data_IF_530463783682
#
_entry.id   IF_530463783682
#
_cell.length_a   1.000
_cell.length_b   1.000
_cell.length_c   1.000
_cell.angle_alpha   90.00
_cell.angle_beta   90.00
_cell.angle_gamma   90.00
#
_symmetry.space_group_name_H-M   'P 1'
#
loop_
_entity.id
_entity.type
_entity.pdbx_description
1 polymer ?
#
# COMPACT_ATOMS: atom_id res chain seq x y z
N UNK A 1 11.06 73.06 12.95
CA UNK A 1 10.53 71.56 12.14
C UNK A 1 11.16 70.37 12.87
N UNK A 2 9.92 69.91 13.67
CA UNK A 2 9.37 68.26 14.10
C UNK A 2 11.37 67.90 14.96
N UNK A 3 10.66 68.12 16.44
CA UNK A 3 10.30 65.99 17.44
C UNK A 3 11.07 64.90 16.21
N UNK A 4 11.72 64.34 17.13
CA UNK A 4 11.40 63.97 18.94
C UNK A 4 12.67 62.38 19.00
N UNK A 5 12.98 62.74 19.98
CA UNK A 5 13.44 61.29 21.22
C UNK A 5 14.93 60.73 20.11
N UNK A 6 16.02 60.76 20.75
CA UNK A 6 16.98 60.29 21.81
C UNK A 6 16.94 58.95 22.38
N UNK A 7 18.17 58.15 22.08
CA UNK A 7 18.69 56.75 22.48
C UNK A 7 19.90 57.01 23.06
N UNK A 8 19.73 56.71 24.14
CA UNK A 8 21.06 56.42 25.43
C UNK A 8 20.27 55.87 26.69
N UNK A 9 21.08 54.63 26.79
CA UNK A 9 21.79 54.14 27.98
C UNK A 9 22.10 52.57 27.96
N UNK A 10 23.53 52.77 28.13
CA UNK A 10 24.38 51.93 28.15
C UNK A 10 25.46 51.41 29.29
N UNK A 11 25.59 50.47 30.03
CA UNK A 11 26.93 50.32 30.81
C UNK A 11 25.98 50.01 32.34
N UNK A 12 26.47 49.35 33.27
CA UNK A 12 27.57 48.35 33.72
C UNK A 12 27.19 47.56 34.58
N UNK A 13 27.78 46.19 33.96
CA UNK A 13 27.84 45.09 35.10
C UNK A 13 29.42 44.19 35.25
N UNK A 14 30.11 44.94 35.65
CA UNK A 14 31.76 44.01 36.02
C UNK A 14 32.02 43.04 36.07
N UNK A 15 33.35 42.44 35.67
CA UNK A 15 33.60 41.20 35.65
C UNK A 15 34.85 40.94 36.48
N UNK A 16 35.24 39.62 36.95
CA UNK A 16 36.51 38.86 37.51
C UNK A 16 36.62 38.57 38.58
N UNK A 17 36.88 37.24 39.13
CA UNK A 17 38.00 36.11 39.39
C UNK A 17 37.82 35.53 40.13
N UNK A 18 37.46 34.19 39.39
CA UNK A 18 38.33 32.56 39.21
C UNK A 18 38.63 32.25 40.51
N UNK A 19 38.78 30.86 40.44
CA UNK A 19 39.59 29.73 41.16
C UNK A 19 38.63 28.21 41.20
N UNK A 20 39.81 27.25 40.75
CA UNK A 20 39.45 25.90 40.52
C UNK A 20 39.27 25.29 41.74
N UNK A 21 38.41 23.69 41.28
CA UNK A 21 39.03 22.49 41.68
C UNK A 21 38.39 21.18 40.82
N UNK A 22 39.77 20.63 40.20
CA UNK A 22 39.64 19.31 39.34
C UNK A 22 39.70 17.81 40.36
N UNK A 23 38.68 16.92 39.69
CA UNK A 23 38.94 15.62 40.01
C UNK A 23 37.89 15.06 39.85
N UNK A 24 37.80 13.70 39.68
CA UNK A 24 38.43 12.70 38.53
C UNK A 24 37.79 11.35 39.03
N UNK A 25 38.06 10.02 37.89
CA UNK A 25 37.27 8.61 38.01
C UNK A 25 35.73 8.70 38.24
N UNK A 26 34.91 7.79 37.91
CA UNK A 26 35.28 6.49 37.13
C UNK A 26 33.82 5.87 36.43
N UNK A 27 34.81 5.39 35.31
CA UNK A 27 33.88 4.81 34.30
C UNK A 27 33.02 3.99 34.58
N UNK A 28 31.77 3.81 34.79
CA UNK A 28 31.40 1.90 35.00
C UNK A 28 30.43 1.38 33.35
N UNK A 29 30.99 0.24 32.94
CA UNK A 29 30.25 -0.19 32.19
C UNK A 29 28.96 -1.07 32.68
N UNK A 30 28.06 -1.16 31.79
CA UNK A 30 26.86 -1.67 32.39
C UNK A 30 26.95 -3.23 31.20
N UNK A 31 26.51 -4.12 32.21
CA UNK A 31 26.42 -5.56 31.93
C UNK A 31 25.66 -5.86 30.97
N UNK A 32 25.78 -6.67 29.97
CA UNK A 32 24.23 -7.19 29.30
C UNK A 32 24.07 -8.61 30.00
N UNK A 33 22.06 -8.12 30.33
CA UNK A 33 22.02 -9.25 31.09
C UNK A 33 21.21 -10.39 30.37
N UNK A 34 22.18 -11.63 29.96
CA UNK A 34 21.63 -12.69 29.39
C UNK A 34 20.66 -13.43 30.19
N UNK A 35 19.51 -13.16 30.13
CA UNK A 35 18.19 -13.59 30.17
C UNK A 35 17.94 -15.18 29.62
N UNK A 36 18.72 -16.39 30.09
CA UNK A 36 18.27 -17.82 30.10
C UNK A 36 17.15 -18.40 29.89
N UNK A 37 16.20 -18.79 28.99
CA UNK A 37 14.96 -19.63 29.02
C UNK A 37 14.95 -20.71 29.60
N UNK A 38 14.36 -20.63 30.71
CA UNK A 38 14.07 -22.03 31.24
C UNK A 38 12.60 -22.71 31.47
N UNK A 39 12.20 -23.68 30.45
CA UNK A 39 10.79 -23.76 30.88
C UNK A 39 10.31 -24.81 31.66
N UNK A 40 9.26 -24.67 32.75
CA UNK A 40 8.76 -26.19 33.43
C UNK A 40 7.58 -25.87 33.34
N UNK A 41 6.71 -26.47 33.23
CA UNK A 41 4.75 -27.05 33.26
C UNK A 41 4.81 -26.80 34.81
N UNK A 42 3.50 -26.62 35.41
CA UNK A 42 1.87 -26.77 35.12
C UNK A 42 1.24 -26.36 35.88
N UNK A 43 0.31 -26.28 35.84
CA UNK A 43 -0.99 -25.74 36.96
C UNK A 43 -1.99 -24.55 36.18
N UNK A 44 -3.50 -25.77 35.83
CA UNK A 44 -4.57 -24.99 36.45
C UNK A 44 -5.40 -23.94 35.20
N UNK A 45 -6.71 -24.44 34.46
CA UNK A 45 -7.50 -24.21 33.83
C UNK A 45 -7.87 -22.69 33.69
N UNK A 46 -7.80 -22.40 32.48
CA UNK A 46 -8.72 -20.87 32.07
C UNK A 46 -8.62 -21.49 30.14
N UNK A 47 -9.77 -20.68 30.01
CA UNK A 47 -10.69 -21.17 28.91
C UNK A 47 -9.12 -20.39 27.98
N UNK A 48 -9.14 -21.56 26.19
CA UNK A 48 -8.06 -20.63 25.48
C UNK A 48 -8.96 -20.40 24.16
N UNK A 49 -9.27 -19.07 24.28
CA UNK A 49 -9.53 -18.04 23.17
C UNK A 49 -9.39 -16.72 22.79
N UNK A 50 -8.51 -16.00 24.13
CA UNK A 50 -8.40 -14.60 24.08
C UNK A 50 -6.89 -13.87 24.52
N UNK A 51 -6.15 -14.97 25.11
CA UNK A 51 -4.73 -14.37 25.74
C UNK A 51 -3.75 -14.39 24.67
N UNK A 52 -3.79 -15.39 23.76
CA UNK A 52 -2.81 -15.61 22.92
C UNK A 52 -2.60 -13.99 21.59
N UNK A 53 -3.79 -13.20 21.71
CA UNK A 53 -3.63 -12.55 20.99
C UNK A 53 -2.90 -10.75 21.65
N UNK A 54 -3.31 -11.05 23.18
CA UNK A 54 -2.79 -9.73 23.88
C UNK A 54 -1.42 -9.82 24.20
N UNK A 55 -0.57 -11.27 24.63
CA UNK A 55 0.53 -11.36 24.79
C UNK A 55 1.98 -10.80 23.87
N UNK A 56 1.59 -10.34 22.63
CA UNK A 56 2.39 -10.05 21.62
C UNK A 56 2.68 -8.17 21.89
N UNK A 57 1.78 -7.60 22.66
CA UNK A 57 1.82 -6.09 22.66
C UNK A 57 3.06 -5.70 23.71
N UNK A 58 4.35 -6.04 23.14
CA UNK A 58 5.60 -5.42 24.47
C UNK A 58 6.43 -5.30 23.16
N UNK A 59 6.71 -4.26 22.63
CA UNK A 59 7.39 -3.25 22.33
C UNK A 59 7.17 -1.92 21.73
N UNK A 60 6.82 -1.01 22.43
CA UNK A 60 6.07 0.50 21.69
C UNK A 60 6.96 1.21 20.91
N UNK A 61 6.08 0.67 19.70
CA UNK A 61 6.58 1.34 18.56
C UNK A 61 6.01 2.72 18.70
N UNK A 62 6.88 3.58 18.84
CA UNK A 62 6.92 5.20 18.12
C UNK A 62 5.93 5.28 17.32
N UNK A 63 5.45 4.63 16.47
CA UNK A 63 4.43 4.84 15.10
C UNK A 63 3.03 4.86 15.82
N UNK A 64 1.87 5.96 15.18
CA UNK A 64 1.14 5.61 15.69
C UNK A 64 0.40 6.13 14.77
N UNK A 65 -0.09 4.61 14.42
CA UNK A 65 -1.09 4.32 13.14
C UNK A 65 -2.60 4.94 13.28
N UNK A 66 -3.36 5.28 11.91
CA UNK A 66 -4.61 5.90 11.79
C UNK A 66 -5.39 4.64 10.93
N UNK A 67 -7.03 4.66 10.87
CA UNK A 67 -7.45 4.34 9.56
C UNK A 67 -8.60 4.69 9.07
N UNK A 68 -8.85 4.39 7.96
CA UNK A 68 -9.68 4.31 6.94
C UNK A 68 -10.57 3.20 6.42
N UNK A 69 -11.98 2.71 7.02
CA UNK A 69 -12.80 3.61 8.09
C UNK A 69 -12.05 3.54 9.30
N UNK A 70 -12.74 4.69 10.47
CA UNK A 70 -12.33 4.65 12.09
C UNK A 70 -12.58 3.52 12.46
N UNK A 71 -12.17 3.38 14.20
CA UNK A 71 -12.60 2.24 14.75
C UNK A 71 -14.69 2.34 14.96
N UNK A 72 -15.12 1.18 15.22
CA UNK A 72 -16.71 0.53 14.87
C UNK A 72 -16.61 1.04 13.95
N UNK A 73 -16.16 1.53 12.70
CA UNK A 73 -17.11 1.56 11.55
C UNK A 73 -17.05 0.79 10.25
N UNK A 74 -17.75 0.08 9.57
CA UNK A 74 -17.91 -0.87 8.97
C UNK A 74 -17.33 -0.10 7.76
N UNK A 75 -16.40 -0.88 6.72
CA UNK A 75 -15.87 -0.95 5.15
C UNK A 75 -16.89 -0.78 4.29
N UNK A 76 -16.90 0.33 3.62
CA UNK A 76 -17.51 0.29 2.53
C UNK A 76 -18.21 -0.80 1.30
N UNK A 77 -19.39 -0.79 0.76
CA UNK A 77 -19.33 -1.62 -0.04
C UNK A 77 -19.72 -1.19 -1.74
N UNK A 78 -18.53 -0.57 -2.31
CA UNK A 78 -18.36 -0.30 -3.43
C UNK A 78 -17.69 -1.25 -4.02
N UNK A 79 -17.48 -2.84 -3.71
CA UNK A 79 -16.73 -3.79 -4.34
C UNK A 79 -17.68 -4.75 -4.53
N UNK A 80 -19.29 -4.35 -4.57
CA UNK A 80 -20.01 -5.11 -5.10
C UNK A 80 -19.97 -5.15 -6.77
N UNK A 81 -20.11 -6.73 -6.72
CA UNK A 81 -20.25 -6.93 -8.66
C UNK A 81 -18.79 -6.63 -8.96
N UNK A 82 -17.55 -6.60 -8.26
CA UNK A 82 -16.65 -6.36 -8.78
C UNK A 82 -15.36 -7.06 -8.36
N UNK A 83 -15.21 -8.53 -9.04
CA UNK A 83 -13.91 -9.66 -8.91
C UNK A 83 -12.59 -9.21 -9.22
N UNK A 84 -11.63 -8.85 -8.50
CA UNK A 84 -10.52 -8.86 -8.04
C UNK A 84 -10.11 -10.42 -8.90
N UNK A 85 -9.42 -10.43 -10.01
CA UNK A 85 -8.92 -11.53 -10.28
C UNK A 85 -6.90 -11.37 -10.54
N UNK A 86 -6.28 -12.15 -9.85
CA UNK A 86 -4.85 -11.51 -9.47
C UNK A 86 -4.01 -12.72 -9.67
N UNK A 87 -3.05 -13.15 -9.12
CA UNK A 87 -2.11 -14.54 -9.65
C UNK A 87 -2.79 -15.79 -8.38
N UNK A 88 -3.53 -15.37 -7.38
CA UNK A 88 -4.39 -16.33 -6.64
C UNK A 88 -5.44 -16.66 -7.14
N UNK A 89 -5.78 -15.93 -8.16
CA UNK A 89 -7.24 -16.68 -8.37
C UNK A 89 -7.94 -15.20 -8.38
N UNK A 90 -9.72 -16.05 -8.47
CA UNK A 90 -10.42 -14.73 -8.32
C UNK A 90 -11.15 -14.18 -6.80
N UNK A 91 -11.02 -13.11 -6.33
CA UNK A 91 -11.76 -12.81 -5.03
C UNK A 91 -12.69 -12.04 -5.44
N UNK A 92 -14.17 -12.50 -4.96
CA UNK A 92 -15.27 -11.51 -5.45
C UNK A 92 -15.39 -10.57 -3.64
N UNK A 93 -16.08 -9.56 -4.45
CA UNK A 93 -16.33 -8.27 -3.98
C UNK A 93 -17.89 -8.03 -3.18
N UNK A 94 -18.68 -7.63 -2.21
CA UNK A 94 -19.70 -7.62 -2.25
C UNK A 94 -20.40 -8.55 -0.85
N UNK A 95 -19.54 -9.66 -1.16
CA UNK A 95 -20.45 -11.07 -0.44
C UNK A 95 -20.25 -10.89 1.35
N UNK A 96 -19.26 -10.34 2.11
CA UNK A 96 -18.51 -10.19 2.92
C UNK A 96 -18.10 -8.43 3.29
N UNK A 97 -18.67 -8.54 4.55
CA UNK A 97 -17.70 -6.75 4.87
C UNK A 97 -16.86 -6.70 6.31
N UNK A 98 -16.37 -5.88 6.13
CA UNK A 98 -15.58 -5.71 7.86
C UNK A 98 -15.41 -4.56 8.47
N UNK A 99 -15.21 -4.60 9.76
CA UNK A 99 -15.47 -3.73 10.79
C UNK A 99 -14.34 -3.51 11.53
N UNK A 100 -13.69 -2.80 11.61
CA UNK A 100 -12.32 -2.00 12.64
C UNK A 100 -13.50 -2.26 13.83
N UNK A 101 -13.68 -3.79 14.98
CA UNK A 101 -14.30 -3.79 15.74
C UNK A 101 -13.62 -3.48 16.88
N UNK A 102 -12.62 -3.11 17.17
CA UNK A 102 -12.05 -2.53 18.28
C UNK A 102 -10.09 -2.41 17.80
N UNK A 103 -9.62 -1.70 18.80
CA UNK A 103 -8.04 -1.06 18.77
C UNK A 103 -7.62 -1.34 19.93
N UNK A 104 -6.70 -1.97 20.30
CA UNK A 104 -5.34 -2.13 21.23
C UNK A 104 -4.16 -1.75 20.83
N UNK A 105 -3.59 -0.85 21.33
CA UNK A 105 -2.02 0.29 20.84
C UNK A 105 -2.65 0.29 19.76
N UNK A 106 -1.20 -0.59 18.88
CA UNK A 106 -1.26 -0.91 17.34
C UNK A 106 -1.91 -2.03 16.60
N UNK A 107 -2.71 -2.96 17.48
CA UNK A 107 -3.18 -3.87 16.87
C UNK A 107 -4.56 -3.77 16.81
N UNK A 108 -5.07 -3.91 15.47
CA UNK A 108 -6.82 -3.76 14.95
C UNK A 108 -7.35 -5.44 15.12
N UNK A 109 -8.23 -4.86 15.54
CA UNK A 109 -9.23 -6.32 15.60
C UNK A 109 -10.32 -5.80 14.74
N UNK A 110 -10.12 -6.75 13.16
CA UNK A 110 -10.98 -6.80 12.52
C UNK A 110 -12.49 -7.99 12.35
N UNK A 111 -13.63 -7.84 13.23
CA UNK A 111 -14.33 -8.30 12.77
C UNK A 111 -14.93 -8.30 11.29
N UNK A 112 -15.45 -9.76 10.89
CA UNK A 112 -15.74 -9.86 9.10
C UNK A 112 -17.04 -10.73 9.24
N UNK A 113 -17.73 -10.33 8.79
CA UNK A 113 -19.50 -11.13 8.96
C UNK A 113 -19.58 -10.77 7.20
N UNK A 114 -21.05 -11.90 7.01
CA UNK A 114 -21.39 -11.76 5.70
C UNK A 114 -22.20 -10.37 5.59
N UNK A 115 -22.30 -10.07 4.01
CA UNK A 115 -22.69 -8.84 4.04
C UNK A 115 -24.07 -8.36 3.99
N UNK A 116 -24.91 -9.30 3.75
CA UNK A 116 -26.69 -9.56 4.17
C UNK A 116 -26.84 -9.84 5.41
N UNK A 117 -25.99 -10.17 6.32
CA UNK A 117 -26.06 -10.18 7.66
C UNK A 117 -26.28 -12.05 8.38
N UNK A 118 -26.17 -12.91 7.08
CA UNK A 118 -26.67 -13.98 7.44
C UNK A 118 -25.11 -14.75 8.19
N UNK A 119 -25.02 -15.82 8.05
CA UNK A 119 -24.13 -17.25 8.78
C UNK A 119 -23.03 -17.58 7.77
N UNK A 120 -22.44 -17.44 7.59
CA UNK A 120 -21.40 -18.66 7.04
C UNK A 120 -21.93 -20.11 7.12
N UNK A 121 -22.29 -20.77 5.75
CA UNK A 121 -22.81 -21.51 6.21
C UNK A 121 -21.94 -23.15 5.90
N UNK A 122 -20.51 -22.92 5.76
CA UNK A 122 -19.33 -23.76 5.62
C UNK A 122 -17.94 -23.29 6.62
N UNK A 123 -17.40 -24.10 6.82
CA UNK A 123 -15.96 -23.86 7.39
C UNK A 123 -15.35 -23.21 6.37
N UNK A 124 -14.70 -22.23 6.98
CA UNK A 124 -13.54 -21.54 6.63
C UNK A 124 -12.43 -20.70 6.84
N UNK A 125 -11.54 -19.89 6.29
CA UNK A 125 -10.20 -19.69 6.41
C UNK A 125 -10.60 -17.96 6.35
N UNK A 126 -10.64 -17.38 7.41
CA UNK A 126 -10.42 -15.40 7.78
C UNK A 126 -9.05 -15.44 7.51
N UNK A 127 -8.31 -14.24 7.21
CA UNK A 127 -7.21 -13.77 6.39
C UNK A 127 -7.20 -12.10 6.67
N UNK A 128 -6.66 -11.86 7.10
CA UNK A 128 -6.05 -10.29 6.56
C UNK A 128 -5.01 -10.33 5.74
N UNK A 129 -4.95 -9.63 4.46
CA UNK A 129 -3.52 -9.79 3.53
C UNK A 129 -3.29 -7.97 3.08
N UNK A 130 -1.85 -7.74 3.17
CA UNK A 130 -1.69 -6.80 2.72
C UNK A 130 -1.55 -6.10 1.31
N UNK A 131 -1.61 -4.88 0.85
CA UNK A 131 -1.43 -4.54 -0.33
C UNK A 131 -2.86 -4.81 -1.40
N UNK A 132 -2.62 -5.80 -1.42
CA UNK A 132 -3.98 -6.73 -2.46
C UNK A 132 -4.37 -8.21 -2.34
N UNK A 133 -5.33 -8.74 -2.75
CA UNK A 133 -6.05 -10.01 -2.43
C UNK A 133 -5.44 -11.32 -2.75
N UNK A 134 -4.12 -11.22 -3.14
CA UNK A 134 -3.13 -11.95 -3.37
C UNK A 134 -1.72 -11.59 -2.46
N UNK A 135 -1.99 -10.78 -1.99
CA UNK A 135 -0.83 -9.77 -1.21
C UNK A 135 -0.20 -10.88 -0.01
N UNK A 136 0.38 -10.58 0.90
CA UNK A 136 0.99 -10.91 2.05
C UNK A 136 -0.27 -11.39 3.42
N UNK A 137 0.10 -12.55 3.83
CA UNK A 137 -0.89 -13.00 4.74
C UNK A 137 -0.49 -12.22 5.86
N UNK A 138 -1.25 -11.06 6.99
CA UNK A 138 -0.22 -10.92 7.92
C UNK A 138 -1.42 -10.96 9.24
N UNK A 139 -2.79 -11.65 9.25
CA UNK A 139 -3.41 -12.60 9.92
C UNK A 139 -3.65 -13.62 9.29
N UNK A 140 -3.89 -15.09 9.80
CA UNK A 140 -5.57 -15.77 9.38
C UNK A 140 -6.21 -16.54 10.49
N UNK A 141 -7.05 -17.20 11.01
CA UNK A 141 -7.65 -17.66 11.63
C UNK A 141 -8.61 -18.72 11.02
N UNK A 142 -8.74 -20.03 11.59
CA UNK A 142 -10.03 -20.62 11.35
C UNK A 142 -11.61 -20.80 11.93
N UNK A 143 -12.35 -20.69 11.21
CA UNK A 143 -13.72 -20.82 11.65
C UNK A 143 -14.83 -21.88 11.32
N UNK A 144 -15.68 -22.33 12.18
CA UNK A 144 -16.89 -23.49 12.03
C UNK A 144 -17.76 -23.19 11.25
N UNK A 145 -18.59 -23.58 10.15
CA UNK A 145 -20.01 -23.33 10.15
C UNK A 145 -20.42 -22.51 11.33
N UNK A 146 -22.09 -21.84 10.53
CA UNK A 146 -23.00 -21.14 11.34
C UNK A 146 -21.85 -20.30 12.28
N UNK A 147 -20.89 -19.80 12.29
CA UNK A 147 -20.38 -18.30 12.71
C UNK A 147 -21.22 -17.36 11.86
N UNK A 148 -21.84 -16.32 12.78
CA UNK A 148 -22.24 -14.73 12.19
C UNK A 148 -21.06 -13.55 11.75
N UNK A 149 -20.27 -13.80 12.66
CA UNK A 149 -18.90 -13.00 12.59
C UNK A 149 -17.87 -13.94 13.17
N UNK A 150 -16.57 -13.69 12.19
CA UNK A 150 -14.95 -14.17 12.70
C UNK A 150 -14.05 -12.80 13.15
N UNK A 151 -13.49 -12.65 14.24
CA UNK A 151 -12.74 -11.35 14.81
C UNK A 151 -11.41 -12.15 14.51
N UNK A 152 -10.73 -11.13 13.55
CA UNK A 152 -9.07 -11.23 13.36
C UNK A 152 -8.41 -10.20 13.83
N UNK A 153 -6.85 -10.26 14.77
CA UNK A 153 -6.46 -9.51 14.94
C UNK A 153 -5.00 -9.52 13.85
N UNK A 154 -4.79 -8.01 14.04
CA UNK A 154 -3.23 -7.75 13.45
C UNK A 154 -2.73 -5.91 13.76
N UNK A 155 -1.23 -6.48 13.51
CA UNK A 155 -0.35 -5.24 14.18
C UNK A 155 0.17 -4.99 12.76
N UNK A 156 0.29 -3.62 12.13
CA UNK A 156 0.90 -3.08 10.97
C UNK A 156 2.49 -3.26 11.02
N UNK A 157 3.24 -3.12 10.29
CA UNK A 157 5.31 -3.47 11.19
C UNK A 157 5.56 -2.38 9.91
N UNK A 158 4.54 -1.08 9.48
CA UNK A 158 5.31 -0.43 8.18
C UNK A 158 6.15 1.30 8.88
N UNK A 159 6.64 1.35 9.02
CA UNK A 159 7.28 2.50 9.68
C UNK A 159 6.71 4.26 9.50
N UNK A 160 6.67 4.18 8.20
CA UNK A 160 6.30 5.71 7.79
C UNK A 160 5.05 5.49 6.18
N UNK A 161 4.13 5.58 5.96
CA UNK A 161 3.67 5.78 4.71
C UNK A 161 1.90 4.79 4.85
N UNK A 162 1.67 4.24 3.85
CA UNK A 162 0.32 3.76 4.65
C UNK A 162 0.53 2.56 3.56
N UNK A 163 -0.67 1.43 4.19
CA UNK A 163 -1.17 0.06 3.36
C UNK A 163 -2.56 -0.72 3.69
N UNK A 164 -2.93 -0.93 2.49
CA UNK A 164 -4.22 -1.43 2.22
C UNK A 164 -3.91 -2.55 3.14
N UNK A 165 -4.73 -3.15 4.10
CA UNK A 165 -4.82 -4.59 4.62
C UNK A 165 -6.56 -4.78 3.95
N UNK A 166 -6.42 -6.01 3.26
CA UNK A 166 -8.09 -7.10 2.78
C UNK A 166 -8.53 -8.09 3.50
N UNK A 167 -9.58 -7.77 4.22
CA UNK A 167 -9.78 -8.52 5.08
C UNK A 167 -11.29 -9.77 4.16
N UNK A 168 -10.34 -11.05 4.05
CA UNK A 168 -10.77 -11.95 3.17
C UNK A 168 -11.14 -13.24 4.03
N UNK A 169 -12.59 -14.19 3.53
CA UNK A 169 -12.36 -15.41 3.61
C UNK A 169 -12.08 -16.27 2.72
N UNK A 170 -12.13 -17.57 2.74
CA UNK A 170 -11.81 -18.79 2.37
C UNK A 170 -12.66 -19.64 2.82
N UNK A 171 -13.70 -20.36 1.88
CA UNK A 171 -14.84 -21.12 1.94
C UNK A 171 -14.09 -22.39 1.60
N UNK A 172 -13.75 -23.48 2.92
CA UNK A 172 -13.24 -24.35 2.81
C UNK A 172 -14.40 -25.57 1.67
N UNK A 173 -14.87 -25.36 1.54
CA UNK A 173 -16.46 -26.48 0.68
C UNK A 173 -15.87 -26.00 -0.53
N UNK A 174 -16.16 -24.90 -1.06
CA UNK A 174 -16.32 -24.75 -2.57
C UNK A 174 -14.78 -23.85 -2.88
N UNK A 175 -13.46 -23.87 -1.91
CA UNK A 175 -13.03 -23.09 -2.49
C UNK A 175 -13.28 -21.42 -2.81
N UNK A 176 -14.26 -20.84 -2.52
CA UNK A 176 -14.90 -19.60 -2.64
C UNK A 176 -13.93 -18.80 -1.69
N UNK A 177 -13.87 -16.95 -2.71
CA UNK A 177 -13.05 -16.35 -2.08
C UNK A 177 -13.45 -15.18 -1.91
N UNK A 178 -13.53 -14.39 -1.24
CA UNK A 178 -14.45 -13.30 -1.07
C UNK A 178 -13.69 -12.44 -0.34
N UNK A 179 -13.77 -10.91 -0.40
CA UNK A 179 -12.84 -9.85 0.23
C UNK A 179 -14.01 -9.01 0.70
N UNK A 180 -13.80 -8.21 1.77
CA UNK A 180 -14.53 -6.78 2.15
C UNK A 180 -13.43 -5.51 1.17
N UNK A 181 -14.00 -4.32 1.22
CA UNK A 181 -13.08 -3.66 0.74
C UNK A 181 -12.37 -2.81 1.66
N UNK A 182 -10.78 -2.44 1.31
CA UNK A 182 -9.65 -2.39 2.58
C UNK A 182 -9.38 -1.62 2.99
N UNK A 183 -9.31 -1.98 4.58
CA UNK A 183 -8.81 -0.80 5.32
C UNK A 183 -7.49 -0.14 5.20
N UNK A 184 -7.65 1.22 4.94
CA UNK A 184 -6.36 1.62 4.80
C UNK A 184 -5.61 2.03 5.90
N UNK A 185 -4.73 1.58 6.48
CA UNK A 185 -4.22 2.05 7.67
C UNK A 185 -3.17 3.03 7.35
N UNK A 186 -2.49 3.99 8.00
CA UNK A 186 -1.66 5.09 7.75
C UNK A 186 -1.06 5.81 8.49
N UNK A 187 0.19 6.05 8.70
CA UNK A 187 1.22 6.96 9.58
C UNK A 187 0.91 8.80 9.67
N UNK A 188 0.84 9.37 10.77
CA UNK A 188 0.70 10.94 10.41
C UNK A 188 2.43 11.69 11.26
N UNK A 189 3.13 12.47 10.14
CA UNK A 189 2.95 12.44 9.45
C UNK A 189 2.69 11.32 8.07
N UNK A 190 2.61 11.44 6.72
CA UNK A 190 2.52 10.09 5.66
C UNK A 190 3.44 10.30 5.56
N UNK A 191 4.94 10.84 5.33
CA UNK A 191 5.95 10.98 4.53
C UNK A 191 7.20 11.99 5.38
N UNK A 192 8.40 11.06 5.16
CA UNK A 192 9.48 12.00 5.88
C UNK A 192 9.76 13.53 4.88
N UNK A 193 9.66 14.50 5.48
CA UNK A 193 9.56 15.30 4.65
C UNK A 193 11.65 15.85 4.77
N UNK A 194 12.02 14.99 3.50
CA UNK A 194 13.52 14.94 3.36
C UNK A 194 13.72 14.85 1.65
N UNK A 195 13.17 15.95 1.47
CA UNK A 195 13.70 16.23 -0.31
C UNK A 195 14.84 16.61 -0.44
N UNK A 196 16.17 16.71 0.12
CA UNK A 196 17.43 17.10 0.12
C UNK A 196 18.09 16.18 -0.50
N UNK A 197 17.73 14.42 -0.24
CA UNK A 197 18.65 13.71 -0.34
C UNK A 197 18.37 12.34 -1.52
N UNK A 198 18.73 12.26 -2.98
CA UNK A 198 18.33 11.90 -3.65
C UNK A 198 18.34 10.14 -3.55
N UNK A 199 17.30 9.26 -3.36
CA UNK A 199 17.28 7.56 -3.22
C UNK A 199 17.04 7.90 -1.86
N UNK A 200 16.89 8.38 -0.77
CA UNK A 200 16.38 8.49 0.36
C UNK A 200 14.73 8.04 0.61
N UNK A 201 14.10 6.92 1.09
CA UNK A 201 13.20 6.63 1.60
C UNK A 201 12.10 7.74 2.19
N UNK A 202 10.93 8.10 1.74
CA UNK A 202 9.86 9.23 2.34
C UNK A 202 9.35 8.29 2.90
N UNK A 203 8.87 7.08 3.12
CA UNK A 203 7.55 6.00 3.11
C UNK A 203 7.57 5.47 1.96
N UNK A 204 6.43 4.48 2.37
CA UNK A 204 5.84 3.12 2.08
C UNK A 204 4.62 3.27 1.51
N UNK A 205 3.94 2.38 0.31
CA UNK A 205 3.03 2.85 -0.16
C UNK A 205 2.81 1.45 -0.85
N UNK A 206 1.58 0.41 0.36
CA UNK A 206 1.75 -0.90 0.56
C UNK A 206 3.00 -1.54 0.85
N UNK A 207 3.72 -1.28 1.60
CA UNK A 207 4.64 -1.49 1.57
C UNK A 207 5.89 -1.57 0.10
N UNK A 208 5.98 -0.86 -0.54
CA UNK A 208 6.94 -0.71 -1.63
C UNK A 208 7.22 1.10 -1.02
N UNK A 209 8.70 1.34 -1.19
CA UNK A 209 9.48 2.52 -1.03
C UNK A 209 8.86 3.10 -1.92
N UNK A 210 8.55 4.67 -1.57
CA UNK A 210 8.62 6.02 -2.45
C UNK A 210 10.02 6.74 -1.83
N UNK A 211 10.65 6.46 -2.79
CA UNK A 211 12.21 7.42 -2.88
C UNK A 211 12.05 8.97 -3.24
N UNK A 212 13.20 9.48 -2.49
CA UNK A 212 13.09 11.11 -2.97
C UNK A 212 13.79 10.98 -4.42
N UNK A 213 13.37 11.87 -5.24
CA UNK A 213 14.65 11.97 -6.70
C UNK A 213 14.62 13.20 -6.68
N UNK A 214 15.95 13.67 -5.67
CA UNK A 214 16.30 14.84 -5.71
C UNK A 214 17.44 14.90 -6.74
N UNK A 215 17.81 16.63 -7.34
CA UNK A 215 18.99 16.73 -7.79
C UNK A 215 20.15 16.57 -6.70
N UNK A 216 20.07 17.01 -5.06
CA UNK A 216 20.95 16.60 -4.67
C UNK A 216 21.51 15.00 -4.24
N UNK A 217 22.71 15.03 -4.67
CA UNK A 217 23.12 13.65 -3.66
C UNK A 217 24.25 13.65 -3.10
N UNK A 218 24.31 13.26 -1.66
CA UNK A 218 25.77 13.59 -0.66
C UNK A 218 25.91 14.95 -0.89
N UNK A 219 25.05 15.82 -0.42
CA UNK A 219 25.70 17.08 -0.37
C UNK A 219 25.89 18.13 -1.59
N UNK A 220 25.83 17.31 -3.14
CA UNK A 220 26.29 17.61 -4.37
C UNK A 220 25.42 17.65 -5.54
N UNK A 221 25.23 18.80 -5.96
CA UNK A 221 24.33 18.97 -7.32
C UNK A 221 24.78 18.15 -8.46
N UNK A 222 23.83 16.94 -8.83
CA UNK A 222 24.05 16.23 -9.74
C UNK A 222 23.46 16.51 -11.12
N UNK A 223 24.74 15.98 -12.27
CA UNK A 223 24.47 16.85 -13.41
C UNK A 223 23.04 15.96 -13.98
N UNK A 224 22.29 16.75 -14.61
CA UNK A 224 21.02 16.36 -15.56
C UNK A 224 20.76 14.80 -15.74
N UNK A 225 22.07 14.29 -16.44
CA UNK A 225 22.00 12.97 -17.02
C UNK A 225 22.43 12.18 -16.30
N UNK A 226 23.03 12.48 -15.51
CA UNK A 226 24.04 11.83 -14.48
C UNK A 226 23.32 10.68 -13.13
N UNK A 227 21.80 11.41 -13.15
CA UNK A 227 20.82 10.68 -12.23
C UNK A 227 19.52 11.08 -12.50
N UNK A 228 18.50 9.92 -11.78
CA UNK A 228 16.97 10.45 -12.32
C UNK A 228 16.28 9.26 -12.95
N UNK A 229 17.18 7.85 -13.77
CA UNK A 229 16.34 6.84 -13.84
C UNK A 229 15.87 6.14 -13.07
N UNK A 230 15.79 5.77 -11.86
CA UNK A 230 15.85 5.16 -11.01
C UNK A 230 14.65 5.46 -9.99
N UNK A 231 14.72 6.46 -9.86
CA UNK A 231 13.64 7.20 -8.78
C UNK A 231 12.45 8.05 -9.78
N UNK A 232 11.87 7.30 -10.96
CA UNK A 232 11.39 8.13 -11.59
C UNK A 232 9.75 7.87 -11.00
N UNK A 233 8.81 8.33 -11.48
CA UNK A 233 7.28 7.77 -11.69
C UNK A 233 7.09 6.44 -11.76
N UNK A 234 7.71 6.07 -13.01
CA UNK A 234 7.50 4.62 -13.78
C UNK A 234 8.03 3.88 -13.14
N UNK A 235 9.48 4.01 -12.27
CA UNK A 235 10.35 2.93 -11.65
C UNK A 235 9.29 2.49 -10.49
N UNK A 236 8.52 3.51 -9.61
CA UNK A 236 8.09 3.57 -8.72
C UNK A 236 6.96 2.57 -9.12
N UNK A 237 5.68 3.11 -9.75
CA UNK A 237 4.67 2.01 -10.35
C UNK A 237 5.08 1.00 -10.78
N UNK A 238 6.26 0.62 -11.73
CA UNK A 238 6.63 -1.26 -11.94
C UNK A 238 7.38 -1.41 -10.50
N UNK A 239 7.95 -0.78 -9.44
CA UNK A 239 8.33 -1.55 -8.53
C UNK A 239 7.15 -2.01 -7.87
N UNK A 240 6.15 -1.02 -7.89
CA UNK A 240 4.69 -1.36 -6.81
C UNK A 240 4.12 -2.24 -7.64
N UNK A 241 3.64 -2.23 -8.91
CA UNK A 241 3.29 -3.63 -9.57
C UNK A 241 3.42 -5.07 -9.23
N UNK A 242 5.22 -4.96 -9.70
CA UNK A 242 5.83 -6.43 -8.89
C UNK A 242 5.68 -6.62 -7.56
N UNK A 243 5.79 -5.81 -6.39
CA UNK A 243 5.85 -6.35 -5.01
C UNK A 243 4.20 -6.32 -4.58
N UNK A 244 3.63 -5.63 -5.07
CA UNK A 244 2.29 -5.76 -4.65
C UNK A 244 1.24 -6.81 -5.48
N UNK A 245 1.46 -7.08 -6.93
CA UNK A 245 0.55 -7.80 -8.10
C UNK A 245 1.54 -9.31 -8.20
N UNK A 246 2.46 -9.25 -7.90
CA UNK A 246 3.64 -10.16 -8.75
C UNK A 246 3.66 -10.20 -9.82
N UNK A 247 3.29 -9.14 -10.68
CA UNK A 247 3.59 -8.76 -11.89
C UNK A 247 5.16 -7.84 -12.89
N UNK A 248 5.72 -8.79 -13.38
CA UNK A 248 7.40 -8.75 -13.82
C UNK A 248 6.67 -7.74 -15.41
N UNK A 249 6.88 -6.63 -15.07
CA UNK A 249 6.55 -5.34 -16.91
C UNK A 249 7.86 -5.24 -17.08
N UNK A 250 8.62 -5.77 -18.06
CA UNK A 250 9.77 -5.21 -18.52
C UNK A 250 9.84 -3.35 -19.18
N UNK A 251 11.01 -2.91 -18.41
CA UNK A 251 10.87 -1.50 -18.46
C UNK A 251 10.31 -0.72 -19.46
N UNK A 252 9.55 0.22 -19.30
CA UNK A 252 8.60 1.51 -19.84
C UNK A 252 8.50 2.68 -19.09
N UNK A 253 9.87 3.64 -19.79
CA UNK A 253 9.97 4.84 -19.01
C UNK A 253 9.15 5.90 -19.39
N UNK A 254 7.94 5.80 -20.48
CA UNK A 254 7.45 7.08 -21.18
C UNK A 254 5.93 6.80 -21.00
N UNK A 255 5.43 7.32 -19.50
CA UNK A 255 4.28 7.71 -19.00
C UNK A 255 2.95 7.34 -19.51
N UNK A 256 3.11 8.95 -20.70
CA UNK A 256 1.97 9.12 -21.66
C UNK A 256 1.98 7.83 -22.11
N UNK A 257 2.48 6.79 -22.65
CA UNK A 257 2.18 5.71 -23.39
C UNK A 257 1.29 4.46 -22.29
N UNK A 258 1.10 4.89 -21.14
CA UNK A 258 0.85 3.20 -20.02
C UNK A 258 -0.32 3.29 -20.55
N UNK A 259 -1.29 4.17 -20.62
CA UNK A 259 -3.01 3.86 -20.96
C UNK A 259 -3.35 3.66 -22.01
N UNK A 260 -2.57 3.19 -23.43
CA UNK A 260 -2.67 2.66 -24.30
C UNK A 260 -2.19 1.47 -24.71
N UNK A 261 -0.94 1.05 -24.07
CA UNK A 261 -0.01 0.06 -23.75
C UNK A 261 -0.40 -1.57 -23.83
N UNK A 262 -1.17 -1.97 -24.89
CA UNK A 262 -1.92 -3.06 -24.43
C UNK A 262 -0.58 -4.58 -24.72
N UNK A 263 0.52 -4.07 -25.12
CA UNK A 263 1.35 -5.39 -25.57
C UNK A 263 2.84 -5.75 -23.89
N UNK A 264 2.81 -4.44 -22.96
CA UNK A 264 3.38 -4.39 -21.83
C UNK A 264 2.54 -4.37 -20.36
N UNK A 265 1.30 -4.44 -20.75
CA UNK A 265 0.45 -4.30 -19.64
C UNK A 265 -0.92 -4.73 -19.61
N UNK A 266 -0.44 -6.38 -20.16
CA UNK A 266 -1.68 -7.21 -20.45
C UNK A 266 -2.64 -7.58 -19.65
N UNK A 267 -1.89 -7.65 -18.63
CA UNK A 267 -2.53 -7.89 -17.27
C UNK A 267 -3.61 -6.50 -16.70
N UNK A 268 -3.86 -5.66 -17.52
CA UNK A 268 -4.67 -4.68 -17.21
C UNK A 268 -5.64 -3.94 -17.68
N UNK A 269 -6.78 -3.87 -16.58
CA UNK A 269 -8.35 -3.31 -17.49
C UNK A 269 -7.91 -1.66 -17.51
N UNK A 270 -8.27 -1.25 -18.07
CA UNK A 270 -8.21 0.33 -18.55
C UNK A 270 -10.09 1.22 -18.46
N UNK A 271 -9.80 2.07 -17.57
CA UNK A 271 -10.81 2.54 -17.44
C UNK A 271 -10.79 4.41 -18.11
N UNK A 272 -11.46 5.03 -18.43
CA UNK A 272 -11.37 6.23 -18.57
C UNK A 272 -11.50 7.36 -17.66
N UNK A 273 -11.03 8.33 -17.51
CA UNK A 273 -11.37 9.43 -16.80
C UNK A 273 -12.57 9.84 -16.97
N UNK A 274 -14.13 9.85 -16.18
CA UNK A 274 -15.19 10.51 -16.61
C UNK A 274 -15.86 9.31 -16.90
N UNK A 275 -15.09 8.40 -17.40
CA UNK A 275 -16.01 6.77 -17.42
C UNK A 275 -17.22 6.23 -16.65
N UNK A 276 -17.70 4.82 -17.58
CA UNK A 276 -19.14 4.46 -16.27
C UNK A 276 -18.09 4.12 -15.05
N UNK A 277 -16.75 3.46 -14.90
CA UNK A 277 -16.47 2.46 -14.23
C UNK A 277 -16.07 3.64 -12.61
N UNK A 278 -15.38 3.55 -11.56
CA UNK A 278 -15.22 4.27 -10.85
C UNK A 278 -13.57 3.42 -10.19
N UNK A 279 -12.62 4.62 -9.85
CA UNK A 279 -11.24 4.43 -9.81
C UNK A 279 -11.53 4.12 -7.92
N UNK A 280 -10.44 2.77 -7.81
CA UNK A 280 -10.16 2.23 -6.66
C UNK A 280 -8.99 2.28 -6.24
N UNK A 281 -8.64 2.11 -5.19
CA UNK A 281 -7.29 1.95 -4.15
C UNK A 281 -5.99 0.90 -5.19
N UNK A 282 -5.07 1.46 -5.29
CA UNK A 282 -4.34 0.54 -5.85
C UNK A 282 -4.16 0.54 -7.50
N UNK A 283 -5.25 0.84 -8.24
CA UNK A 283 -5.77 1.54 -9.51
C UNK A 283 -4.17 1.96 -9.31
N UNK A 284 -3.63 2.17 -10.81
CA UNK A 284 -2.43 3.10 -11.34
C UNK A 284 -3.08 4.35 -12.71
N UNK A 285 -3.18 5.47 -11.84
CA UNK A 285 -3.46 6.79 -12.50
C UNK A 285 -2.12 6.88 -13.27
N UNK A 286 -2.78 7.35 -14.74
CA UNK A 286 -2.60 7.51 -15.87
C UNK A 286 -2.10 9.20 -16.27
N UNK A 287 -1.18 9.99 -16.57
CA UNK A 287 -1.06 11.11 -17.35
C UNK A 287 -0.71 11.18 -18.88
N UNK A 288 -1.31 11.98 -19.74
CA UNK A 288 -1.22 11.66 -21.25
C UNK A 288 -0.32 13.03 -21.64
N UNK A 289 -0.23 13.98 -20.42
CA UNK A 289 0.33 15.64 -20.54
C UNK A 289 1.28 15.45 -18.92
N UNK A 290 2.68 16.29 -19.40
CA UNK A 290 3.50 16.48 -18.16
C UNK A 290 4.78 17.18 -18.35
N UNK A 291 6.08 17.03 -18.07
CA UNK A 291 6.87 17.72 -19.02
C UNK A 291 7.28 16.95 -20.55
N UNK A 292 7.76 18.45 -20.97
CA UNK A 292 7.88 17.39 -22.69
C UNK A 292 9.31 17.21 -22.62
N UNK A 293 9.55 16.10 -23.75
CA UNK A 293 11.25 16.06 -24.41
C UNK A 293 11.70 16.76 -25.03
N UNK A 294 12.90 16.65 -25.19
CA UNK A 294 13.49 17.90 -26.02
C UNK A 294 13.17 18.07 -27.46
N UNK A 295 12.25 16.83 -28.06
CA UNK A 295 11.57 16.65 -29.42
C UNK A 295 10.09 17.05 -29.01
N UNK A 296 10.15 17.96 -27.64
CA UNK A 296 8.46 18.25 -27.48
C UNK A 296 7.65 17.38 -27.31
N UNK A 297 7.65 15.88 -26.78
CA UNK A 297 6.90 14.85 -27.17
C UNK A 297 6.24 14.99 -25.70
N UNK A 298 5.10 14.63 -24.94
CA UNK A 298 5.28 14.58 -23.46
C UNK A 298 5.65 13.14 -23.17
N UNK A 299 5.99 13.55 -22.03
CA UNK A 299 6.85 12.55 -20.84
C UNK A 299 5.70 11.32 -20.11
N UNK A 300 4.41 12.30 -20.25
CA UNK A 300 3.29 12.00 -18.83
C UNK A 300 3.80 12.13 -17.40
N UNK A 301 2.90 11.00 -16.86
CA UNK A 301 2.44 10.72 -15.22
C UNK A 301 2.39 9.52 -14.89
N UNK A 302 3.03 8.49 -13.84
CA UNK A 302 1.88 7.65 -13.58
C UNK A 302 1.99 8.23 -11.67
N UNK A 303 1.04 7.49 -10.94
CA UNK A 303 0.72 7.39 -9.77
C UNK A 303 -0.31 6.42 -9.27
N UNK A 304 -0.36 5.29 -7.99
CA UNK A 304 -0.83 4.87 -7.64
C UNK A 304 -1.97 5.44 -6.49
N UNK A 305 -3.15 5.19 -6.52
CA UNK A 305 -4.34 5.74 -6.08
C UNK A 305 -4.30 4.84 -4.95
N UNK A 306 -4.00 5.71 -3.45
CA UNK A 306 -4.04 5.19 -2.14
C UNK A 306 -5.41 5.10 -2.13
N UNK A 307 -6.39 6.43 -1.46
CA UNK A 307 -7.12 6.30 -0.96
C UNK A 307 -9.04 7.07 -2.20
N UNK A 308 -9.63 6.67 -2.48
CA UNK A 308 -10.84 6.62 -2.84
C UNK A 308 -12.16 7.79 -1.84
N UNK A 309 -12.94 8.56 -2.39
CA UNK A 309 -13.56 9.33 -1.96
C UNK A 309 -14.89 9.62 -2.47
N UNK A 310 -15.89 10.62 -2.49
CA UNK A 310 -17.12 10.73 -3.39
C UNK A 310 -16.34 12.32 -4.25
N UNK A 311 -15.62 13.17 -3.24
CA UNK A 311 -15.07 14.20 -3.76
C UNK A 311 -13.56 14.08 -3.92
N UNK A 312 -12.63 13.19 -3.56
CA UNK A 312 -11.31 12.94 -4.04
C UNK A 312 -11.04 11.87 -4.28
N UNK A 313 -9.68 11.57 -4.86
CA UNK A 313 -8.79 10.92 -4.62
C UNK A 313 -7.55 11.11 -4.17
N UNK A 314 -6.45 9.96 -3.24
CA UNK A 314 -5.31 10.32 -2.88
C UNK A 314 -4.53 9.12 -3.28
N UNK A 315 -3.22 10.03 -3.86
CA UNK A 315 -2.23 9.27 -4.79
C UNK A 315 -0.97 8.81 -3.61
N UNK A 316 0.02 8.06 -3.83
CA UNK A 316 1.23 8.07 -4.11
C UNK A 316 2.24 8.03 -5.35
N UNK A 317 3.55 8.46 -5.41
CA UNK A 317 3.80 9.12 -6.55
C UNK A 317 5.46 8.85 -6.40
N UNK A 318 6.49 9.05 -7.44
CA UNK A 318 7.68 9.53 -6.97
C UNK A 318 7.79 10.77 -8.60
N UNK A 319 8.97 11.60 -8.26
CA UNK A 319 8.89 12.46 -9.18
C UNK A 319 7.93 13.31 -9.27
N UNK A 320 7.29 13.99 -8.13
CA UNK A 320 6.69 14.63 -8.03
C UNK A 320 6.90 15.86 -7.86
N UNK A 321 8.30 16.16 -7.38
CA UNK A 321 8.34 17.58 -8.02
C UNK A 321 9.23 17.63 -6.18
N UNK A 322 9.62 19.24 -5.98
CA UNK A 322 11.45 18.98 -4.84
C UNK A 322 10.43 19.59 -3.45
N UNK A 323 8.97 19.32 -3.02
CA UNK A 323 8.61 19.41 -1.92
C UNK A 323 8.19 20.85 -1.48
N UNK A 324 8.59 21.93 -2.44
CA UNK A 324 8.69 23.35 -2.10
C UNK A 324 6.83 23.43 -2.09
N UNK A 325 6.32 24.95 -1.43
CA UNK A 325 4.84 25.20 -1.05
C UNK A 325 4.75 25.53 -2.62
N UNK A 326 4.64 25.03 -3.85
CA UNK A 326 3.99 25.01 -4.91
C UNK A 326 2.48 25.07 -5.08
N UNK A 327 1.98 25.55 -5.96
CA UNK A 327 0.84 25.40 -6.66
C UNK A 327 0.79 24.88 -7.70
N UNK A 328 0.46 23.27 -8.04
CA UNK A 328 -0.14 22.32 -6.76
C UNK A 328 0.96 21.98 -6.06
N UNK A 329 0.92 21.87 -4.79
CA UNK A 329 1.64 21.02 -3.90
C UNK A 329 2.45 19.35 -4.28
N UNK A 330 3.26 19.06 -4.75
CA UNK A 330 3.79 17.53 -5.27
C UNK A 330 4.10 16.85 -3.80
N UNK A 331 3.07 16.05 -3.06
CA UNK A 331 3.28 15.30 -1.79
C UNK A 331 3.34 14.10 -2.84
N UNK A 332 4.81 13.24 -2.13
CA UNK A 332 4.51 11.91 -2.38
C UNK A 332 3.99 10.77 -2.37
N UNK A 333 3.77 10.98 -0.66
CA UNK A 333 2.41 10.41 -0.49
C UNK A 333 1.23 11.42 0.06
N UNK A 334 0.08 10.56 -0.24
CA UNK A 334 -1.35 11.66 0.24
C UNK A 334 -1.70 12.65 -0.38
N UNK A 335 -1.25 12.60 -1.86
CA UNK A 335 -1.32 13.92 -2.49
C UNK A 335 -2.77 13.92 -2.80
N UNK A 336 -3.89 15.34 -2.42
CA UNK A 336 -5.13 14.87 -2.92
C UNK A 336 -5.31 15.65 -3.90
N UNK A 337 -6.51 14.89 -5.56
CA UNK A 337 -7.11 15.21 -6.50
C UNK A 337 -8.44 15.67 -6.17
N UNK A 338 -8.55 16.33 -6.37
CA UNK A 338 -9.97 16.72 -6.77
C UNK A 338 -11.30 15.56 -7.58
N UNK A 339 -11.97 14.96 -7.30
CA UNK A 339 -12.91 14.39 -7.87
C UNK A 339 -14.38 14.52 -7.77
N UNK A 340 -15.10 14.37 -9.11
CA UNK A 340 -16.67 14.38 -9.40
C UNK A 340 -17.35 13.26 -10.07
N UNK A 341 -17.97 12.58 -9.23
CA UNK A 341 -18.14 11.46 -9.72
C UNK A 341 -17.40 10.14 -10.11
N UNK A 342 -17.04 9.86 -11.87
CA UNK A 342 -15.71 9.05 -12.31
C UNK A 342 -14.13 9.50 -12.86
N UNK A 343 -14.62 11.61 -12.62
CA UNK A 343 -13.82 11.77 -13.33
C UNK A 343 -12.69 12.62 -11.73
N UNK A 344 -11.44 12.24 -12.62
CA UNK A 344 -10.36 13.00 -11.66
C UNK A 344 -10.30 14.12 -12.56
N UNK A 345 -9.72 15.49 -10.95
CA UNK A 345 -9.35 16.50 -12.05
C UNK A 345 -8.10 16.84 -11.36
N UNK A 346 -7.05 17.47 -12.04
CA UNK A 346 -5.85 17.09 -11.94
C UNK A 346 -6.20 18.82 -11.76
N UNK A 347 -5.14 20.29 -10.65
CA UNK A 347 -5.51 21.05 -11.08
C UNK A 347 -4.14 22.16 -11.78
N UNK A 348 -3.56 21.46 -12.55
CA UNK A 348 -2.40 22.12 -13.30
C UNK A 348 -2.68 21.79 -14.73
N UNK A 349 -3.21 22.45 -15.76
CA UNK A 349 -2.88 22.51 -16.88
C UNK A 349 -2.19 21.48 -18.14
N UNK A 350 -0.74 21.80 -17.06
CA UNK A 350 0.15 20.79 -17.97
C UNK A 350 0.43 19.30 -17.56
N UNK A 351 -0.80 18.69 -16.89
CA UNK A 351 -1.14 17.28 -16.89
C UNK A 351 -3.03 16.98 -17.09
N UNK A 352 -3.01 16.26 -17.95
CA UNK A 352 -4.00 15.50 -18.28
C UNK A 352 -4.43 13.72 -17.83
N UNK A 353 -5.01 13.92 -16.91
CA UNK A 353 -5.68 12.48 -16.40
C UNK A 353 -6.54 11.51 -17.87
N UNK A 354 -5.87 10.73 -18.11
CA UNK A 354 -6.24 9.86 -19.44
C UNK A 354 -7.41 8.89 -18.81
N UNK A 355 -6.89 8.26 -17.82
CA UNK A 355 -8.12 7.55 -16.74
C UNK A 355 -6.94 6.61 -15.85
N UNK A 356 -7.19 5.59 -14.95
CA UNK A 356 -6.86 4.60 -14.92
C UNK A 356 -6.57 3.25 -15.33
N UNK A 357 -5.54 2.04 -15.21
CA UNK A 357 -5.13 1.34 -14.87
C UNK A 357 -5.70 0.27 -13.63
N UNK A 358 -6.41 -0.99 -13.84
CA UNK A 358 -6.77 -1.81 -12.57
C UNK A 358 -6.24 -3.39 -12.86
N UNK A 359 -5.46 -3.68 -11.72
CA UNK A 359 -4.37 -4.85 -12.17
C UNK A 359 -5.59 -6.12 -12.43
N UNK A 360 -5.41 -6.69 -13.40
CA UNK A 360 -6.81 -8.07 -13.49
C UNK A 360 -5.57 -9.15 -14.45
N UNK A 361 -5.46 -10.31 -13.80
CA UNK A 361 -4.25 -10.96 -14.16
C UNK A 361 -5.39 -12.04 -15.58
N UNK A 362 -5.02 -11.37 -16.41
CA UNK A 362 -5.85 -12.52 -17.71
C UNK A 362 -5.55 -13.71 -17.26
N UNK A 363 -6.44 -15.00 -17.69
CA UNK A 363 -6.13 -15.98 -17.20
C UNK A 363 -5.14 -17.12 -18.01
N UNK A 364 -4.24 -17.38 -17.14
CA UNK A 364 -3.36 -18.48 -17.95
C UNK A 364 -4.91 -19.14 -18.29
N UNK A 365 -4.94 -18.79 -19.96
CA UNK A 365 -5.68 -20.13 -20.29
C UNK A 365 -5.48 -21.32 -19.82
N UNK A 366 -5.74 -22.22 -18.92
CA UNK A 366 -5.63 -23.45 -19.09
C UNK A 366 -6.45 -23.95 -20.24
N UNK A 367 -5.70 -23.75 -21.77
CA UNK A 367 -5.78 -24.66 -22.52
C UNK A 367 -5.58 -26.35 -21.88
N UNK A 368 -6.64 -26.60 -21.25
CA UNK A 368 -7.22 -28.05 -21.51
C UNK A 368 -7.16 -28.14 -22.75
N UNK A 369 -5.78 -28.17 -23.30
CA UNK A 369 -6.34 -28.74 -24.97
C UNK A 369 -7.15 -30.52 -24.23
N UNK A 370 -7.98 -30.70 -25.01
CA UNK A 370 -8.78 -31.91 -24.44
C UNK A 370 -7.55 -33.06 -24.81
N UNK A 371 -7.53 -33.88 -23.90
CA UNK A 371 -6.06 -35.40 -24.46
C UNK A 371 -6.92 -35.37 -25.59
N UNK A 372 -6.60 -35.50 -27.02
CA UNK A 372 -7.18 -36.18 -27.65
C UNK A 372 -6.04 -37.70 -27.78
N UNK A 373 -7.53 -38.31 -27.46
CA UNK A 373 -6.83 -39.92 -27.66
C UNK A 373 -6.20 -39.79 -29.52
N UNK A 374 -4.88 -40.58 -28.85
CA UNK A 374 -4.19 -40.96 -30.16
C UNK A 374 -5.41 -42.01 -30.51
N UNK A 375 -5.71 -41.77 -31.77
CA UNK A 375 -6.27 -42.32 -33.04
C UNK A 375 -5.19 -44.18 -32.82
N UNK A 376 -6.72 -45.11 -32.45
CA UNK A 376 -6.07 -46.33 -31.90
C UNK A 376 -5.72 -46.52 -33.82
N UNK A 377 -4.43 -47.19 -34.12
CA UNK A 377 -4.63 -48.38 -35.28
C UNK A 377 -5.07 -49.23 -35.03
N UNK A 378 -6.39 -49.20 -36.15
CA UNK A 378 -7.25 -50.19 -36.65
C UNK A 378 -6.13 -51.16 -37.21
N UNK A 379 -5.34 -51.80 -36.63
CA UNK A 379 -4.68 -53.35 -37.36
C UNK A 379 -6.27 -54.48 -37.80
N UNK A 380 -6.07 -54.18 -39.18
CA UNK A 380 -7.10 -55.05 -39.75
C UNK A 380 -6.31 -56.50 -40.04
N UNK A 381 -6.89 -57.76 -39.12
CA UNK A 381 -6.58 -58.81 -39.74
C UNK A 381 -7.87 -59.81 -40.55
N UNK A 382 -7.33 -59.35 -42.04
CA UNK A 382 -7.85 -61.08 -42.77
C UNK A 382 -7.95 -61.97 -42.01
N UNK A 383 -8.97 -62.50 -41.58
CA UNK A 383 -8.87 -63.96 -41.39
C UNK A 383 -9.50 -64.54 -42.94
N UNK A 384 -8.83 -65.34 -43.77
CA UNK A 384 -9.25 -65.85 -45.00
C UNK A 384 -9.65 -67.32 -44.32
N UNK A 385 -10.91 -67.77 -44.60
CA UNK A 385 -11.39 -69.15 -44.36
C UNK A 385 -10.08 -69.80 -45.47
N UNK A 386 -9.86 -70.89 -45.16
CA UNK A 386 -9.13 -72.32 -45.20
C UNK A 386 -9.15 -73.30 -44.66
#
# INVERSE_FOLDING_TARGET
MKAKKIASVLMLIGMFVVVALLSSCEKQEVEEVVVTSSNQQAGEQASPDSSVALRAATLASDVTYYSTPGTYEWTPNSSRNTPLKEICGTAEGGIIKAQIFFRVGNTFLIMITKQDGGVFRSPGTAYIKSGAVCGKKVAQIKYSSGKSGVLIGFTPTFTQGYEHFYPMVIDEKSGGRYYAEPILVYTQPLYLNDFGTYGKSLGTANGVDVFCNSLIYKGKVLKENQNGADHQCTKFCLRYIEQVYQEKIVHYYRASRWFYDNKNFSNFKRYNNGGSVAPRVGDILCFGKGTKDKDGKYLGHVAVIMEVSDTYVKIAQQNSGDGSAQNPQWYPIGGKLKRSGNTIIYPDSKFEIQGWMRYHKQGLSHQKKPLGFPRGFFLIFYIKDF
#
